data_IF_766442523340
#
_entry.id   IF_766442523340
#
_cell.length_a   1.000
_cell.length_b   1.000
_cell.length_c   1.000
_cell.angle_alpha   90.00
_cell.angle_beta   90.00
_cell.angle_gamma   90.00
#
_symmetry.space_group_name_H-M   'P 1'
#
loop_
_entity.id
_entity.type
_entity.pdbx_description
1 polymer ?
#
# COMPACT_ATOMS: atom_id res chain seq x y z
N UNK A 1 95.56 -9.24 -25.09
CA UNK A 1 96.18 -8.36 -24.61
C UNK A 1 95.19 -7.39 -24.79
N UNK A 2 94.29 -6.52 -23.99
CA UNK A 2 94.09 -6.28 -22.95
C UNK A 2 93.40 -5.40 -22.26
N UNK A 3 93.28 -5.32 -20.93
CA UNK A 3 91.97 -5.35 -19.71
C UNK A 3 91.61 -3.61 -19.63
N UNK A 4 90.33 -3.73 -19.34
CA UNK A 4 89.47 -2.87 -18.20
C UNK A 4 88.68 -1.66 -18.95
N UNK A 5 87.64 -1.25 -18.38
CA UNK A 5 87.40 -0.09 -17.71
C UNK A 5 85.95 0.20 -18.73
N UNK A 6 84.84 0.70 -17.76
CA UNK A 6 83.96 0.33 -16.79
C UNK A 6 82.73 0.48 -16.75
N UNK A 7 81.69 0.84 -15.99
CA UNK A 7 80.22 1.27 -15.78
C UNK A 7 79.43 2.32 -16.50
N UNK A 8 78.57 1.80 -17.16
CA UNK A 8 77.43 2.73 -16.48
C UNK A 8 75.93 1.83 -16.82
N UNK A 9 75.28 2.35 -15.97
CA UNK A 9 73.37 1.89 -15.89
C UNK A 9 72.58 3.10 -16.73
N UNK A 10 72.03 2.71 -17.17
CA UNK A 10 70.63 3.16 -17.49
C UNK A 10 69.99 2.50 -18.39
N UNK A 11 68.59 2.27 -17.09
CA UNK A 11 67.46 2.27 -18.27
C UNK A 11 66.85 3.05 -19.28
N UNK A 12 66.49 2.19 -20.70
CA UNK A 12 65.73 2.56 -21.90
C UNK A 12 64.73 3.80 -21.50
N UNK A 13 64.89 4.67 -21.36
CA UNK A 13 63.69 5.56 -22.01
C UNK A 13 63.62 5.72 -22.85
N UNK A 14 61.89 5.12 -23.00
CA UNK A 14 61.65 5.07 -23.69
C UNK A 14 59.70 5.83 -23.72
N UNK A 15 60.04 7.00 -24.09
CA UNK A 15 59.08 7.98 -24.02
C UNK A 15 57.94 7.79 -24.90
N UNK A 16 56.78 7.26 -24.12
CA UNK A 16 55.53 7.20 -25.16
C UNK A 16 54.77 7.93 -24.62
N UNK A 17 54.71 9.63 -25.22
CA UNK A 17 53.66 10.16 -25.22
C UNK A 17 52.32 9.82 -25.40
N UNK A 18 51.78 9.56 -24.05
CA UNK A 18 50.34 9.51 -24.12
C UNK A 18 49.66 10.63 -24.44
N UNK A 19 49.28 10.97 -25.82
CA UNK A 19 48.37 11.95 -26.48
C UNK A 19 46.96 11.81 -25.28
N UNK A 20 47.15 12.74 -24.42
CA UNK A 20 45.60 13.23 -24.11
C UNK A 20 44.68 13.90 -25.18
N UNK A 21 43.92 12.97 -25.81
CA UNK A 21 42.81 13.59 -26.71
C UNK A 21 41.47 14.16 -25.83
N UNK A 22 41.75 15.22 -25.14
CA UNK A 22 40.62 15.78 -24.42
C UNK A 22 39.22 15.29 -25.27
N UNK A 23 38.19 15.53 -24.69
CA UNK A 23 37.14 14.94 -24.95
C UNK A 23 36.53 13.39 -25.33
N UNK A 24 36.52 13.09 -24.30
CA UNK A 24 35.13 12.00 -24.16
C UNK A 24 34.05 12.63 -23.31
N UNK A 25 33.25 12.72 -24.31
CA UNK A 25 32.39 13.95 -24.01
C UNK A 25 31.37 12.49 -22.54
N UNK A 26 31.74 13.07 -21.19
CA UNK A 26 31.27 13.03 -19.88
C UNK A 26 29.71 13.02 -19.99
N UNK A 27 28.98 12.96 -21.28
CA UNK A 27 27.23 13.37 -21.53
C UNK A 27 26.82 11.87 -20.24
N UNK A 28 27.04 12.23 -19.15
CA UNK A 28 26.24 11.56 -18.25
C UNK A 28 24.70 11.00 -18.92
N UNK A 29 24.39 10.18 -19.47
CA UNK A 29 23.53 9.83 -20.02
C UNK A 29 22.04 9.61 -19.01
N UNK A 30 21.37 11.05 -19.08
CA UNK A 30 20.36 11.31 -18.01
C UNK A 30 19.44 10.72 -18.80
N UNK A 31 18.75 9.97 -19.77
CA UNK A 31 18.02 9.02 -20.27
C UNK A 31 17.58 7.96 -19.68
N UNK A 32 18.71 7.32 -18.29
CA UNK A 32 17.80 6.67 -17.40
C UNK A 32 17.68 7.20 -16.25
N UNK A 33 17.27 8.84 -15.77
CA UNK A 33 16.73 9.04 -14.84
C UNK A 33 15.04 9.98 -15.07
N UNK A 34 15.62 10.40 -16.78
CA UNK A 34 14.77 11.23 -17.04
C UNK A 34 12.87 10.47 -16.83
N UNK A 35 13.38 9.47 -17.46
CA UNK A 35 11.62 8.58 -16.87
C UNK A 35 11.60 7.88 -15.93
N UNK A 36 10.60 8.67 -15.24
CA UNK A 36 9.71 7.86 -13.70
C UNK A 36 9.10 6.57 -14.12
N UNK A 37 9.39 5.72 -13.97
CA UNK A 37 8.87 4.67 -15.07
C UNK A 37 7.62 4.20 -14.00
N UNK A 38 7.01 4.96 -13.19
CA UNK A 38 5.82 5.18 -12.54
C UNK A 38 5.77 6.03 -12.60
N UNK A 39 3.75 7.02 -13.10
CA UNK A 39 3.12 7.86 -13.28
C UNK A 39 3.15 8.49 -14.45
N UNK A 40 3.39 7.56 -15.64
CA UNK A 40 3.67 8.72 -17.06
C UNK A 40 1.82 8.30 -17.50
N UNK A 41 1.05 7.49 -16.85
CA UNK A 41 -0.55 7.94 -17.56
C UNK A 41 -1.29 8.23 -15.84
N UNK A 42 -2.24 8.59 -16.37
CA UNK A 42 -3.45 9.46 -15.28
C UNK A 42 -3.97 8.22 -14.71
N UNK A 43 -4.04 6.80 -15.60
CA UNK A 43 -4.35 5.45 -14.75
C UNK A 43 -3.43 4.94 -13.23
N UNK A 44 -1.93 5.17 -13.94
CA UNK A 44 -1.15 4.72 -12.97
C UNK A 44 -1.11 5.78 -11.61
N UNK A 45 -1.02 6.94 -11.55
CA UNK A 45 -1.73 7.55 -10.77
C UNK A 45 -3.12 7.55 -10.06
N UNK A 46 -4.10 7.10 -10.69
CA UNK A 46 -5.07 6.98 -9.81
C UNK A 46 -4.84 5.34 -9.05
N UNK A 47 -4.25 4.36 -9.87
CA UNK A 47 -3.71 3.24 -8.84
C UNK A 47 -3.02 2.87 -7.85
N UNK A 48 -2.18 4.11 -7.88
CA UNK A 48 -1.35 4.40 -6.86
C UNK A 48 -2.27 5.19 -5.63
N UNK A 49 -3.24 6.41 -6.01
CA UNK A 49 -3.77 6.67 -4.76
C UNK A 49 -4.79 5.74 -4.24
N UNK A 50 -5.70 4.48 -5.40
CA UNK A 50 -6.12 3.48 -4.80
C UNK A 50 -5.17 2.79 -3.36
N UNK A 51 -4.33 2.44 -3.97
CA UNK A 51 -3.37 1.94 -3.07
C UNK A 51 -2.84 2.55 -1.78
N UNK A 52 -2.50 3.56 -2.00
CA UNK A 52 -2.50 4.76 -0.80
C UNK A 52 -3.14 4.24 0.04
N UNK A 53 -4.68 4.68 0.11
CA UNK A 53 -6.08 4.86 0.31
C UNK A 53 -6.18 3.80 1.22
N UNK A 54 -6.05 2.20 0.33
CA UNK A 54 -6.05 1.08 0.85
C UNK A 54 -5.24 0.82 2.05
N UNK A 55 -4.18 1.18 1.85
CA UNK A 55 -3.09 1.51 3.03
C UNK A 55 -3.37 1.71 4.20
N UNK A 56 -3.82 3.20 4.01
CA UNK A 56 -4.13 3.83 5.26
C UNK A 56 -5.53 3.62 5.81
N UNK A 57 -6.33 2.48 5.27
CA UNK A 57 -7.60 1.71 5.54
C UNK A 57 -6.98 0.66 6.32
N UNK A 58 -6.32 0.00 5.63
CA UNK A 58 -5.83 -1.02 6.62
C UNK A 58 -5.06 -0.57 7.79
N UNK A 59 -3.94 0.21 7.61
CA UNK A 59 -3.65 1.06 8.87
C UNK A 59 -4.62 1.18 10.14
N UNK A 60 -5.32 1.85 9.65
CA UNK A 60 -6.89 2.32 10.75
C UNK A 60 -7.28 0.97 11.39
N UNK A 61 -7.63 0.13 10.21
CA UNK A 61 -8.53 -1.52 10.92
C UNK A 61 -7.92 -1.96 11.64
N UNK A 62 -6.17 -2.01 11.32
CA UNK A 62 -5.62 -2.63 12.04
C UNK A 62 -5.26 -2.26 13.57
N UNK A 63 -5.01 -1.17 13.88
CA UNK A 63 -4.99 -0.51 14.83
C UNK A 63 -6.31 -0.65 16.09
N UNK A 64 -7.45 -0.50 15.57
CA UNK A 64 -8.35 -1.05 16.36
C UNK A 64 -8.39 -2.59 16.95
N UNK A 65 -7.91 -3.30 15.77
CA UNK A 65 -7.98 -4.93 16.31
C UNK A 65 -6.65 -5.23 16.96
N UNK A 66 -5.23 -4.59 17.05
CA UNK A 66 -4.54 -4.72 17.57
C UNK A 66 -4.58 -4.16 19.23
N UNK A 67 -4.82 -2.99 19.23
CA UNK A 67 -4.75 -1.55 19.78
C UNK A 67 -5.51 -1.76 20.91
N UNK A 68 -6.77 -0.34 20.14
CA UNK A 68 -7.81 0.26 20.55
C UNK A 68 -8.62 -1.13 21.22
N UNK A 69 -9.27 -1.48 20.52
CA UNK A 69 -10.17 -2.96 21.37
C UNK A 69 -9.52 -3.44 22.28
N UNK A 70 -8.75 -4.06 22.53
CA UNK A 70 -8.22 -4.60 23.04
C UNK A 70 -7.61 -4.06 24.88
N UNK A 71 -7.33 -2.68 24.42
CA UNK A 71 -7.32 -1.75 25.43
C UNK A 71 -8.44 -0.96 26.05
N UNK A 72 -9.60 -0.85 25.16
CA UNK A 72 -11.35 -1.08 25.98
C UNK A 72 -11.84 -1.97 26.49
N UNK A 73 -11.33 -3.40 25.87
CA UNK A 73 -11.50 -4.71 26.77
C UNK A 73 -10.72 -4.61 28.60
N UNK A 74 -9.94 -3.73 28.66
CA UNK A 74 -9.24 -4.19 30.18
C UNK A 74 -10.58 -2.80 30.90
N UNK A 75 -10.91 -2.20 30.49
CA UNK A 75 -12.37 -1.30 31.18
C UNK A 75 -12.90 -1.92 31.41
N UNK A 76 -13.85 -1.15 32.49
CA UNK A 76 -15.28 -1.47 32.80
C UNK A 76 -15.92 -1.40 31.65
N UNK A 77 -17.47 -2.67 31.01
CA UNK A 77 -18.17 -2.33 30.30
C UNK A 77 -18.85 -1.02 29.78
N UNK A 78 -19.19 -0.54 30.66
CA UNK A 78 -19.69 0.96 30.81
C UNK A 78 -18.91 1.47 30.40
N UNK A 79 -17.40 1.76 30.74
CA UNK A 79 -16.82 3.16 30.07
C UNK A 79 -16.22 2.41 28.73
N UNK A 80 -16.01 1.56 28.67
CA UNK A 80 -15.69 0.96 26.92
C UNK A 80 -16.59 0.85 25.71
N UNK A 81 -18.17 0.86 26.25
CA UNK A 81 -19.11 0.92 25.57
C UNK A 81 -19.27 2.86 25.12
N UNK A 82 -19.01 3.51 26.22
CA UNK A 82 -19.05 4.73 25.84
C UNK A 82 -18.26 5.00 25.16
N UNK A 83 -16.77 5.28 25.47
CA UNK A 83 -15.35 5.26 24.62
C UNK A 83 -16.14 4.95 23.04
N UNK A 84 -16.33 3.56 22.85
CA UNK A 84 -16.58 2.58 21.64
C UNK A 84 -17.41 3.80 20.79
N UNK A 85 -18.64 4.09 21.02
CA UNK A 85 -19.89 4.63 20.77
C UNK A 85 -19.23 6.43 20.96
N UNK A 86 -18.35 7.03 21.42
CA UNK A 86 -17.83 7.99 20.81
C UNK A 86 -17.04 8.03 19.76
N UNK A 87 -16.24 7.10 19.38
CA UNK A 87 -15.07 6.90 18.64
C UNK A 87 -16.39 6.74 17.60
N UNK A 88 -16.85 5.65 17.08
CA UNK A 88 -17.88 5.23 16.14
C UNK A 88 -18.86 6.70 15.48
N UNK A 89 -19.29 7.87 16.44
CA UNK A 89 -18.94 8.76 16.23
C UNK A 89 -18.32 9.97 15.25
N UNK A 90 -17.52 10.21 15.98
CA UNK A 90 -16.41 11.16 16.03
C UNK A 90 -15.27 10.90 14.36
N UNK A 91 -15.45 9.65 14.29
CA UNK A 91 -14.64 8.79 13.37
C UNK A 91 -14.95 8.79 11.75
N UNK A 92 -16.79 8.79 11.74
CA UNK A 92 -17.13 9.30 10.39
C UNK A 92 -17.13 10.79 9.85
N UNK A 93 -15.91 11.05 9.84
CA UNK A 93 -15.77 12.70 9.14
C UNK A 93 -15.35 12.77 7.66
N UNK A 94 -15.24 13.35 6.78
CA UNK A 94 -14.90 13.25 5.65
C UNK A 94 -13.59 12.65 4.72
N UNK A 95 -12.57 13.02 5.65
CA UNK A 95 -11.22 12.76 5.90
C UNK A 95 -11.33 11.51 5.85
N UNK A 96 -11.67 10.59 7.21
CA UNK A 96 -11.90 8.91 7.10
C UNK A 96 -12.74 8.17 6.19
N UNK A 97 -13.98 9.21 5.42
CA UNK A 97 -14.29 8.57 4.78
C UNK A 97 -13.88 8.06 3.04
N UNK A 98 -12.89 9.57 2.41
CA UNK A 98 -11.97 9.27 1.64
C UNK A 98 -11.03 8.39 1.73
N UNK A 99 -10.30 8.13 3.08
CA UNK A 99 -9.51 7.27 3.41
C UNK A 99 -9.80 5.94 3.12
N UNK A 100 -11.28 5.62 3.75
CA UNK A 100 -11.18 4.02 4.41
C UNK A 100 -12.61 3.71 2.56
N UNK A 101 -12.87 4.35 2.08
CA UNK A 101 -13.53 4.20 0.77
C UNK A 101 -12.82 4.79 -0.66
N UNK A 102 -11.82 4.82 -0.25
CA UNK A 102 -10.92 5.26 -1.65
C UNK A 102 -10.49 4.00 -2.62
N UNK A 103 -10.54 3.11 -1.92
CA UNK A 103 -10.16 1.93 -2.89
C UNK A 103 -11.22 1.60 -4.05
N UNK A 104 -12.48 2.29 -4.10
CA UNK A 104 -13.32 2.09 -5.16
C UNK A 104 -12.45 2.68 -6.00
N UNK A 105 -12.06 3.78 -6.18
CA UNK A 105 -11.07 4.51 -7.55
C UNK A 105 -10.37 3.75 -7.96
N UNK A 106 -9.65 2.53 -7.79
CA UNK A 106 -9.47 1.35 -8.70
C UNK A 106 -10.11 0.85 -9.62
N UNK A 107 -11.76 0.69 -9.43
CA UNK A 107 -12.45 0.85 -10.76
C UNK A 107 -12.18 1.02 -11.98
N UNK A 108 -11.96 2.60 -11.88
CA UNK A 108 -11.61 3.47 -13.25
C UNK A 108 -10.94 2.57 -13.82
N UNK A 109 -8.99 2.75 -13.61
CA UNK A 109 -8.28 1.83 -14.40
C UNK A 109 -8.38 0.35 -14.62
N UNK A 110 -8.77 -0.39 -13.51
CA UNK A 110 -9.37 -1.66 -14.13
C UNK A 110 -10.25 -1.97 -15.25
N UNK A 111 -11.56 -1.07 -15.25
CA UNK A 111 -12.62 -1.22 -16.45
C UNK A 111 -11.85 -0.62 -17.89
N UNK A 112 -10.93 0.61 -17.54
CA UNK A 112 -9.88 1.11 -18.83
C UNK A 112 -9.13 0.00 -19.30
N UNK A 113 -8.70 -0.82 -18.39
CA UNK A 113 -7.46 -1.70 -18.57
C UNK A 113 -8.34 -2.96 -19.40
N UNK A 114 -9.27 -3.39 -18.57
CA UNK A 114 -9.48 -4.42 -19.16
C UNK A 114 -10.48 -4.68 -20.90
N UNK A 115 -11.16 -3.29 -20.55
CA UNK A 115 -11.79 -3.14 -21.98
C UNK A 115 -10.16 -2.69 -23.30
N UNK A 116 -9.14 -2.87 -22.82
CA UNK A 116 -7.94 -2.50 -24.06
C UNK A 116 -6.99 -3.35 -23.66
N UNK A 117 -7.13 -4.64 -23.58
CA UNK A 117 -6.25 -6.03 -23.76
C UNK A 117 -4.97 -5.91 -24.50
N UNK A 118 -4.80 -4.96 -25.26
CA UNK A 118 -3.47 -4.85 -26.41
C UNK A 118 -2.41 -3.98 -26.05
N UNK A 119 -3.01 -2.77 -24.99
CA UNK A 119 -2.05 -2.14 -24.43
C UNK A 119 -1.40 -2.17 -22.98
N UNK A 120 -2.01 -3.21 -22.34
CA UNK A 120 -1.70 -3.53 -20.74
C UNK A 120 -1.97 -4.73 -20.88
N UNK A 121 -0.89 -5.25 -19.96
CA UNK A 121 -0.82 -6.64 -19.95
C UNK A 121 -1.24 -7.15 -18.97
N UNK A 122 -1.31 -9.09 -19.68
CA UNK A 122 -2.30 -9.46 -18.74
C UNK A 122 -2.10 -9.30 -17.39
N UNK A 123 -1.10 -9.59 -16.67
CA UNK A 123 -0.79 -9.66 -14.81
C UNK A 123 -1.75 -8.05 -14.19
N UNK A 124 -1.07 -7.26 -15.10
CA UNK A 124 -1.75 -5.65 -14.35
C UNK A 124 -2.91 -5.99 -14.79
N UNK A 125 -3.95 -6.03 -16.03
CA UNK A 125 -5.04 -6.24 -16.17
C UNK A 125 -6.25 -7.08 -14.75
N UNK A 126 -5.55 -8.08 -14.51
CA UNK A 126 -6.13 -9.42 -13.37
C UNK A 126 -5.80 -8.40 -12.24
N UNK A 127 -4.58 -7.91 -11.93
CA UNK A 127 -4.02 -7.48 -10.09
C UNK A 127 -4.93 -6.71 -10.06
N UNK A 128 -5.36 -5.84 -11.20
CA UNK A 128 -6.29 -4.60 -10.59
C UNK A 128 -7.60 -5.06 -10.57
N UNK A 129 -8.31 -5.67 -11.06
CA UNK A 129 -9.36 -6.76 -11.21
C UNK A 129 -9.02 -7.35 -9.91
N UNK A 130 -8.64 -8.13 -9.04
CA UNK A 130 -8.41 -8.32 -8.28
C UNK A 130 -8.09 -7.86 -6.92
N UNK A 131 -7.92 -6.95 -7.09
CA UNK A 131 -6.90 -5.36 -5.90
C UNK A 131 -8.99 -4.52 -5.72
N UNK A 132 -9.71 -4.62 -7.37
CA UNK A 132 -11.15 -3.56 -6.84
C UNK A 132 -12.12 -4.93 -6.14
N UNK A 133 -12.00 -6.06 -6.98
CA UNK A 133 -13.18 -7.24 -5.88
C UNK A 133 -13.03 -7.34 -4.80
N UNK A 134 -11.47 -7.54 -4.02
CA UNK A 134 -10.82 -7.94 -3.05
C UNK A 134 -11.45 -6.74 -1.87
N UNK A 135 -11.14 -5.70 -2.35
CA UNK A 135 -11.52 -4.24 -1.79
C UNK A 135 -13.11 -4.15 -1.95
N UNK A 136 -14.06 -4.20 -2.81
CA UNK A 136 -15.00 -4.16 -2.66
C UNK A 136 -16.02 -5.30 -2.00
N UNK A 137 -15.68 -6.38 -2.07
CA UNK A 137 -16.39 -8.03 -0.98
C UNK A 137 -15.30 -7.69 0.29
N UNK A 138 -14.79 -7.37 0.96
CA UNK A 138 -13.91 -7.66 1.93
C UNK A 138 -13.52 -6.57 2.62
N UNK A 139 -13.81 -5.09 1.99
CA UNK A 139 -13.22 -4.17 3.03
C UNK A 139 -14.80 -3.52 3.28
N UNK A 140 -15.24 -3.08 1.98
CA UNK A 140 -16.42 -2.30 2.39
C UNK A 140 -17.43 -3.47 2.65
N UNK A 141 -18.34 -4.16 1.85
CA UNK A 141 -19.07 -5.07 2.20
C UNK A 141 -19.06 -5.74 3.35
N UNK A 142 -18.09 -5.97 3.92
CA UNK A 142 -18.05 -6.87 5.23
C UNK A 142 -18.05 -5.11 6.44
N UNK A 143 -17.65 -4.44 6.45
CA UNK A 143 -17.91 -3.06 6.69
C UNK A 143 -19.70 -2.60 6.81
N UNK A 144 -20.29 -2.47 5.96
CA UNK A 144 -21.56 -2.51 5.81
C UNK A 144 -22.75 -3.21 6.16
N UNK A 145 -22.38 -4.55 6.24
CA UNK A 145 -23.16 -5.79 6.66
C UNK A 145 -22.38 -6.48 7.65
N UNK A 146 -20.95 -5.75 8.26
CA UNK A 146 -20.73 -6.86 9.65
C UNK A 146 -20.49 -5.78 10.84
N UNK A 147 -19.80 -4.58 10.48
CA UNK A 147 -19.30 -3.67 11.21
C UNK A 147 -20.16 -2.62 11.69
N UNK A 148 -20.58 -1.87 10.82
CA UNK A 148 -21.67 -0.99 11.02
C UNK A 148 -23.33 -1.49 12.13
N UNK A 149 -23.44 -2.52 11.21
CA UNK A 149 -25.07 -3.20 12.22
C UNK A 149 -24.74 -3.61 13.67
N UNK A 150 -23.10 -3.58 13.77
CA UNK A 150 -22.60 -4.29 15.40
C UNK A 150 -22.47 -3.15 16.35
N UNK A 151 -21.93 -1.69 15.14
CA UNK A 151 -21.90 -0.59 15.78
C UNK A 151 -23.05 0.18 15.94
N UNK A 152 -24.13 -0.03 15.27
CA UNK A 152 -25.58 0.38 15.19
C UNK A 152 -26.58 0.18 16.90
N UNK A 153 -26.08 -1.59 16.60
CA UNK A 153 -26.59 -2.07 18.01
C UNK A 153 -26.09 -1.65 19.25
N UNK A 154 -24.66 -1.97 19.01
CA UNK A 154 -24.19 -0.82 20.66
C UNK A 154 -24.83 0.03 20.94
N UNK A 155 -24.82 1.40 20.09
CA UNK A 155 -25.47 2.42 20.24
C UNK A 155 -26.32 2.31 21.15
N UNK A 156 -27.54 1.38 21.20
CA UNK A 156 -29.14 1.31 21.70
C UNK A 156 -28.73 0.13 22.83
N UNK A 157 -27.29 0.18 23.37
CA UNK A 157 -27.43 -0.70 24.85
C UNK A 157 -27.43 0.41 26.05
N UNK A 158 -27.81 -0.19 26.64
CA UNK A 158 -27.92 0.40 27.52
C UNK A 158 -26.30 0.23 28.59
N UNK A 159 -24.90 0.80 28.64
CA UNK A 159 -24.03 0.61 29.83
C UNK A 159 -24.08 0.44 31.10
N UNK A 160 -24.95 0.57 31.57
CA UNK A 160 -25.37 0.19 33.45
C UNK A 160 -25.78 -0.70 33.48
N UNK A 161 -26.56 -1.25 32.68
CA UNK A 161 -26.94 -2.82 32.83
C UNK A 161 -26.31 -3.74 32.71
N UNK A 162 -26.59 -4.95 33.85
CA UNK A 162 -26.39 -6.16 33.34
C UNK A 162 -26.58 -6.90 32.13
N UNK A 163 -27.60 -6.80 31.34
CA UNK A 163 -27.06 -6.75 29.86
C UNK A 163 -26.47 -6.51 29.17
N UNK A 164 -26.55 -4.94 29.11
CA UNK A 164 -25.27 -4.07 28.11
C UNK A 164 -23.50 -4.73 28.42
N UNK A 165 -23.64 -5.08 29.97
CA UNK A 165 -22.00 -5.64 30.35
C UNK A 165 -21.86 -7.13 29.67
N UNK A 166 -23.36 -7.59 29.71
CA UNK A 166 -23.19 -8.98 28.96
C UNK A 166 -22.89 -9.02 28.04
N UNK A 167 -23.56 -7.62 26.73
CA UNK A 167 -23.35 -8.09 25.47
C UNK A 167 -22.21 -7.72 25.15
N UNK A 168 -21.59 -6.44 25.56
CA UNK A 168 -20.42 -6.17 25.49
C UNK A 168 -18.91 -7.27 25.69
N UNK A 169 -19.22 -7.89 27.09
CA UNK A 169 -18.04 -8.75 27.34
C UNK A 169 -18.20 -10.36 26.33
N UNK A 170 -19.57 -10.24 25.80
CA UNK A 170 -19.47 -11.78 25.31
C UNK A 170 -20.35 -11.95 23.37
N UNK A 171 -20.57 -10.75 23.36
CA UNK A 171 -21.58 -10.61 21.99
C UNK A 171 -20.61 -9.55 21.15
N UNK A 172 -20.00 -8.55 21.48
CA UNK A 172 -19.21 -7.32 21.26
C UNK A 172 -18.32 -7.65 20.57
N UNK A 173 -17.58 -7.47 21.54
CA UNK A 173 -15.70 -6.95 21.47
C UNK A 173 -14.85 -8.44 20.36
N UNK A 174 -15.35 -9.57 20.92
CA UNK A 174 -14.89 -10.90 20.00
C UNK A 174 -14.73 -10.97 18.63
N UNK A 175 -16.66 -10.53 17.89
CA UNK A 175 -17.13 -10.62 16.94
C UNK A 175 -16.84 -9.53 16.22
N UNK A 176 -16.62 -8.21 17.20
CA UNK A 176 -16.18 -6.91 16.30
C UNK A 176 -14.92 -7.04 15.33
N UNK A 177 -13.81 -7.70 16.72
CA UNK A 177 -12.19 -7.55 16.00
C UNK A 177 -12.56 -8.36 15.47
N UNK A 178 -12.70 -9.85 15.25
CA UNK A 178 -12.68 -10.58 14.61
C UNK A 178 -13.19 -10.25 12.70
N UNK A 179 -14.42 -9.55 12.72
CA UNK A 179 -14.95 -9.25 11.54
C UNK A 179 -13.86 -7.63 11.41
N UNK A 180 -13.32 -6.78 11.92
CA UNK A 180 -12.48 -5.84 11.79
C UNK A 180 -10.68 -6.54 11.35
N UNK A 181 -10.68 -7.60 12.08
CA UNK A 181 -9.49 -8.08 11.38
C UNK A 181 -9.25 -8.26 9.74
N UNK A 182 -10.43 -9.24 9.41
CA UNK A 182 -10.92 -9.59 8.38
C UNK A 182 -10.82 -8.44 7.50
N UNK A 183 -11.55 -7.63 7.41
CA UNK A 183 -11.40 -5.93 6.72
C UNK A 183 -10.20 -5.45 6.42
N UNK A 184 -9.14 -5.60 7.93
CA UNK A 184 -8.11 -5.12 7.76
C UNK A 184 -7.41 -5.91 6.82
N UNK A 185 -7.36 -7.48 6.59
CA UNK A 185 -6.87 -8.16 6.07
C UNK A 185 -6.90 -8.00 4.33
N UNK A 186 -8.62 -7.82 3.87
CA UNK A 186 -8.68 -7.83 2.82
C UNK A 186 -8.16 -6.32 2.06
N UNK A 187 -8.15 -5.33 3.39
CA UNK A 187 -7.74 -3.82 2.47
C UNK A 187 -6.23 -3.95 2.34
N UNK A 188 -5.52 -4.52 3.18
CA UNK A 188 -4.00 -5.36 2.82
C UNK A 188 -3.33 -5.85 1.42
N UNK A 189 -4.23 -7.23 1.48
CA UNK A 189 -4.33 -7.85 0.27
C UNK A 189 -4.61 -6.51 -0.93
N UNK A 190 -5.94 -5.88 -1.12
CA UNK A 190 -5.94 -5.22 -1.91
C UNK A 190 -4.75 -4.23 -2.51
N UNK A 191 -4.48 -3.35 -1.50
CA UNK A 191 -3.11 -2.81 -1.70
C UNK A 191 -2.17 -3.83 -2.11
N UNK A 192 -1.97 -4.51 -1.75
CA UNK A 192 -0.51 -5.15 -2.40
C UNK A 192 -0.73 -5.42 -3.69
N UNK A 193 -2.49 -6.56 -4.16
CA UNK A 193 -2.64 -6.42 -5.99
C UNK A 193 -2.44 -5.31 -6.53
N UNK A 194 -2.78 -4.01 -5.67
CA UNK A 194 -3.05 -2.91 -6.85
C UNK A 194 -1.37 -2.05 -6.66
N UNK A 195 -0.59 -2.37 -5.90
CA UNK A 195 0.46 -2.06 -6.30
C UNK A 195 1.36 -3.03 -7.11
N UNK A 196 1.02 -4.82 -7.28
CA UNK A 196 1.55 -5.52 -8.29
C UNK A 196 1.09 -5.25 -9.69
N UNK A 197 -0.57 -4.30 -9.81
CA UNK A 197 -0.79 -3.60 -11.25
C UNK A 197 -0.21 -3.14 -11.46
N UNK A 198 0.56 -1.77 -10.95
CA UNK A 198 1.40 -0.65 -11.37
C UNK A 198 2.44 -1.66 -11.66
N UNK A 199 2.97 -2.55 -10.78
CA UNK A 199 4.40 -2.70 -11.26
C UNK A 199 4.45 -3.66 -12.80
N UNK A 200 2.70 -4.26 -13.24
CA UNK A 200 3.13 -4.93 -14.43
C UNK A 200 2.70 -3.72 -15.14
N UNK A 201 1.96 -2.58 -15.25
CA UNK A 201 0.57 -2.15 -16.00
C UNK A 201 0.82 -1.49 -17.58
N UNK A 202 2.20 -2.01 -17.50
CA UNK A 202 2.89 -1.44 -19.18
C UNK A 202 3.60 -3.06 -19.82
N UNK A 203 3.45 -3.43 -20.93
CA UNK A 203 3.75 -4.40 -21.41
C UNK A 203 5.47 -4.40 -21.39
N UNK A 204 6.23 -4.84 -21.26
CA UNK A 204 7.44 -5.24 -21.39
C UNK A 204 8.11 -4.99 -22.80
N UNK A 205 8.94 -3.80 -22.99
CA UNK A 205 9.09 -3.94 -24.27
C UNK A 205 10.00 -5.04 -25.30
N UNK A 206 9.39 -6.08 -24.81
CA UNK A 206 10.39 -7.80 -25.46
C UNK A 206 9.26 -8.39 -25.57
N UNK A 207 8.21 -8.15 -26.60
CA UNK A 207 7.46 -9.65 -26.82
C UNK A 207 7.13 -9.15 -28.85
#
# INVERSE_FOLDING_TARGET
>A
MMNYGAAENSASNNLHLITITENQDLSVDNSAWEKVWLLDSHLEVVMLVSVILNSMAAGIIFIFSNTVMPSLATLNADVGINIMNTINTIIVNPLFIIAFFGGLVSAYPTRVMMKNPDLYSKPARYYALASTVIFFLGEFMVTVTQNVPRNNALLVVDPESEDGQNYWEHNFLKRWIAWNTARGIFAAIAAALGGLSLCFMRKSPVE
#
